data_IF_381350984542
#
_entry.id   IF_381350984542
#
_cell.length_a   1.000
_cell.length_b   1.000
_cell.length_c   1.000
_cell.angle_alpha   90.00
_cell.angle_beta   90.00
_cell.angle_gamma   90.00
#
_symmetry.space_group_name_H-M   'P 1'
#
loop_
_entity.id
_entity.type
_entity.pdbx_description
1 polymer ?
#
# COMPACT_ATOMS: atom_id res chain seq x y z
N UNK A 1 -7.90 -10.35 -4.47
CA UNK A 1 -8.60 -9.20 -3.51
C UNK A 1 -8.30 -7.55 -3.75
N UNK A 2 -8.92 -7.73 -5.22
CA UNK A 2 -9.21 -6.33 -5.24
C UNK A 2 -10.39 -5.90 -4.80
N UNK A 3 -10.45 -4.73 -4.12
CA UNK A 3 -11.87 -4.18 -3.53
C UNK A 3 -12.21 -4.16 -1.74
N UNK A 4 -10.77 -3.17 -1.36
CA UNK A 4 -11.19 -2.62 -0.62
C UNK A 4 -11.83 -0.96 -1.32
N UNK A 5 -12.84 -0.72 -1.19
CA UNK A 5 -13.34 0.22 -1.51
C UNK A 5 -13.21 1.78 -1.21
N UNK A 6 -13.27 2.52 -1.81
CA UNK A 6 -12.47 3.88 -0.73
C UNK A 6 -13.92 4.63 -0.29
N UNK A 7 -14.88 3.92 0.18
CA UNK A 7 -16.64 4.01 1.03
C UNK A 7 -16.54 3.90 1.89
N UNK A 8 -15.02 3.96 2.64
CA UNK A 8 -15.38 3.90 4.25
C UNK A 8 -14.57 5.23 4.74
N UNK A 9 -14.17 6.21 4.39
CA UNK A 9 -13.34 7.61 4.84
C UNK A 9 -14.11 8.73 4.02
N UNK A 10 -14.60 8.72 4.87
CA UNK A 10 -15.56 10.27 5.19
C UNK A 10 -14.99 11.38 5.47
N UNK A 11 -15.47 12.55 4.02
CA UNK A 11 -14.29 13.29 4.01
C UNK A 11 -14.49 14.12 5.18
N UNK A 12 -15.65 14.45 5.87
CA UNK A 12 -15.96 15.00 6.99
C UNK A 12 -14.94 14.52 8.47
N UNK A 13 -14.12 13.34 8.71
CA UNK A 13 -13.87 12.68 9.32
C UNK A 13 -12.20 13.11 9.33
N UNK A 14 -11.80 13.11 8.33
CA UNK A 14 -10.53 13.50 7.89
C UNK A 14 -10.15 15.25 8.26
N UNK A 15 -11.31 15.88 7.91
CA UNK A 15 -10.76 17.25 8.38
C UNK A 15 -9.99 17.88 8.95
N UNK A 16 -10.04 17.32 10.26
CA UNK A 16 -9.28 17.46 11.85
C UNK A 16 -8.33 17.05 11.85
N UNK A 17 -7.44 16.09 10.73
CA UNK A 17 -6.71 14.84 10.40
C UNK A 17 -5.50 15.73 9.60
N UNK A 18 -6.25 16.60 9.01
CA UNK A 18 -5.64 17.42 7.51
C UNK A 18 -3.90 17.94 7.72
N UNK A 19 -3.71 17.99 9.33
CA UNK A 19 -2.79 19.25 9.47
C UNK A 19 -1.63 18.13 9.75
N UNK A 20 -2.02 16.89 9.77
CA UNK A 20 -0.91 15.57 10.44
C UNK A 20 -1.21 14.78 8.91
N UNK A 21 -1.99 14.87 8.60
CA UNK A 21 -1.93 13.31 7.31
C UNK A 21 -1.81 14.39 5.75
N UNK A 22 -0.95 14.83 5.44
CA UNK A 22 -1.23 15.65 3.83
C UNK A 22 -1.92 14.47 2.88
N UNK A 23 -3.54 14.32 2.50
CA UNK A 23 -3.81 13.12 1.90
C UNK A 23 -3.65 13.68 0.52
N UNK A 24 -2.51 13.48 -0.09
CA UNK A 24 -2.83 14.29 -1.63
C UNK A 24 -2.80 12.90 -2.52
N UNK A 25 -2.14 12.00 -2.43
CA UNK A 25 -2.10 10.52 -3.21
C UNK A 25 -3.03 10.11 -3.57
N UNK A 26 -4.27 10.83 -3.46
CA UNK A 26 -5.71 9.60 -3.93
C UNK A 26 -6.30 10.10 -5.24
N UNK A 27 -5.43 9.92 -6.12
CA UNK A 27 -6.07 10.34 -7.61
C UNK A 27 -7.17 8.80 -7.67
N UNK A 28 -8.36 8.94 -8.22
CA UNK A 28 -9.69 8.06 -8.22
C UNK A 28 -8.96 7.21 -9.65
N UNK A 29 -9.15 5.87 -9.52
CA UNK A 29 -8.70 5.34 -10.67
C UNK A 29 -6.91 5.03 -11.35
N UNK A 30 -6.52 5.81 -10.47
CA UNK A 30 -4.77 5.36 -10.15
C UNK A 30 -4.18 4.68 -9.09
N UNK A 31 -4.37 3.72 -8.90
CA UNK A 31 -3.55 2.39 -8.00
C UNK A 31 -2.26 2.69 -7.89
N UNK A 32 -1.41 3.04 -8.82
CA UNK A 32 -0.24 3.28 -9.52
C UNK A 32 0.22 4.62 -8.55
N UNK A 33 -0.72 5.61 -8.31
CA UNK A 33 -0.29 6.91 -7.72
C UNK A 33 -0.34 6.51 -6.23
N UNK A 34 -1.07 5.33 -5.63
CA UNK A 34 -1.66 4.95 -4.18
C UNK A 34 -0.11 3.92 -3.48
N UNK A 35 1.02 4.88 -2.47
CA UNK A 35 2.09 3.91 -1.95
C UNK A 35 1.41 2.79 -1.33
N UNK A 36 0.49 2.78 -0.56
CA UNK A 36 -0.03 1.47 -0.10
C UNK A 36 -0.14 0.45 -1.25
N UNK A 37 -1.07 0.40 -2.15
CA UNK A 37 -0.53 -0.68 -2.94
C UNK A 37 0.38 -1.22 -3.49
N UNK A 38 1.49 0.05 -3.37
CA UNK A 38 2.78 -0.92 -3.44
C UNK A 38 3.06 -1.90 -2.64
N UNK A 39 3.16 -0.89 -0.87
CA UNK A 39 3.21 -2.02 0.08
C UNK A 39 2.57 -3.71 0.38
N UNK A 40 1.59 -3.49 -0.23
CA UNK A 40 0.91 -4.97 -0.34
C UNK A 40 0.87 -5.35 -1.57
N UNK A 41 1.27 -5.01 -3.03
CA UNK A 41 2.01 -5.67 -3.59
C UNK A 41 3.84 -6.24 -3.05
N UNK A 42 3.99 -5.48 -2.57
CA UNK A 42 5.72 -6.32 -1.45
C UNK A 42 5.43 -6.90 -0.77
N UNK A 43 4.40 -7.28 0.22
CA UNK A 43 4.17 -8.35 0.65
C UNK A 43 3.36 -9.36 0.38
N UNK A 44 2.59 -9.15 -0.39
CA UNK A 44 2.00 -10.50 -1.17
C UNK A 44 3.03 -11.47 -2.28
N UNK A 45 4.15 -10.21 -2.77
CA UNK A 45 5.45 -11.39 -2.82
C UNK A 45 6.23 -11.78 -1.96
N UNK A 46 5.95 -11.70 -0.75
CA UNK A 46 6.94 -12.14 0.38
C UNK A 46 5.73 -13.21 0.53
N UNK A 47 4.97 -13.05 0.73
CA UNK A 47 3.95 -14.59 1.30
C UNK A 47 3.92 -15.29 0.10
N UNK A 48 4.24 -15.03 -1.32
CA UNK A 48 3.88 -16.31 -2.57
C UNK A 48 5.27 -16.82 -2.21
N UNK A 49 6.57 -16.35 -1.68
CA UNK A 49 7.66 -16.80 -1.65
C UNK A 49 7.45 -18.58 -0.41
N UNK A 50 6.36 -18.68 0.47
CA UNK A 50 5.88 -19.39 1.14
C UNK A 50 4.75 -20.39 0.98
N UNK A 51 5.09 -21.81 1.07
CA UNK A 51 3.94 -22.73 0.64
C UNK A 51 3.44 -22.74 1.81
N UNK A 52 1.76 -22.00 1.97
CA UNK A 52 0.55 -21.83 2.49
C UNK A 52 -0.10 -22.85 1.97
N UNK A 53 -0.81 -24.08 2.91
CA UNK A 53 -1.41 -25.10 2.34
C UNK A 53 -3.45 -24.77 3.27
N UNK A 54 -2.92 -23.99 3.97
CA UNK A 54 -4.01 -23.54 5.30
C UNK A 54 -4.40 -22.21 5.78
N UNK A 55 -5.27 -21.79 5.79
CA UNK A 55 -5.78 -20.03 6.21
C UNK A 55 -5.01 -19.30 7.49
N UNK A 56 -4.74 -20.75 8.38
CA UNK A 56 -4.46 -20.20 9.74
C UNK A 56 -2.68 -20.21 9.54
N UNK A 57 -2.27 -20.79 8.70
CA UNK A 57 -0.43 -20.56 8.01
C UNK A 57 -0.37 -19.26 7.21
N UNK A 58 -1.17 -19.18 6.44
CA UNK A 58 -1.06 -17.76 5.59
C UNK A 58 -1.42 -16.70 6.76
N UNK A 59 -2.32 -16.63 7.45
CA UNK A 59 -2.27 -15.62 9.04
C UNK A 59 -1.01 -15.04 9.41
N UNK A 60 -0.10 -16.58 9.58
CA UNK A 60 1.06 -16.76 10.60
C UNK A 60 2.49 -15.99 9.30
N UNK A 61 2.23 -16.33 8.50
CA UNK A 61 3.40 -15.95 7.15
C UNK A 61 2.65 -14.40 6.91
N UNK A 62 1.52 -14.09 6.88
CA UNK A 62 1.45 -12.51 6.66
C UNK A 62 1.99 -11.50 7.95
N UNK A 63 2.11 -12.44 9.31
CA UNK A 63 2.12 -11.65 10.32
C UNK A 63 3.54 -11.40 10.38
N UNK A 64 4.08 -12.62 9.98
CA UNK A 64 5.91 -12.59 10.19
C UNK A 64 6.35 -11.85 9.22
N UNK A 65 5.79 -12.12 7.74
CA UNK A 65 6.32 -11.05 6.52
C UNK A 65 6.34 -9.82 6.99
N UNK A 66 5.31 -9.42 7.51
CA UNK A 66 4.59 -7.95 7.70
C UNK A 66 6.30 -7.58 8.72
N UNK A 67 6.48 -8.09 9.98
CA UNK A 67 6.95 -7.69 10.68
C UNK A 67 8.68 -7.29 10.02
N UNK A 68 8.95 -8.35 8.84
CA UNK A 68 10.01 -8.26 8.63
C UNK A 68 10.26 -7.25 7.40
N UNK A 69 9.43 -6.77 6.91
CA UNK A 69 9.43 -5.15 6.34
C UNK A 69 9.95 -4.23 7.03
N UNK A 70 11.64 -3.68 5.79
CA UNK A 70 12.24 -2.88 7.05
C UNK A 70 11.74 -1.63 6.76
N UNK A 71 12.22 -0.53 8.17
CA UNK A 71 12.22 0.78 7.15
C UNK A 71 12.74 1.49 5.64
N UNK A 72 13.56 0.75 5.44
CA UNK A 72 14.04 0.68 4.49
C UNK A 72 13.89 0.29 2.99
N UNK A 73 12.54 -0.88 3.10
CA UNK A 73 12.16 -1.07 1.99
C UNK A 73 10.59 -0.21 2.03
N UNK A 74 10.15 0.28 3.33
CA UNK A 74 9.26 1.49 2.69
C UNK A 74 9.65 2.82 2.46
N UNK A 75 10.99 3.09 3.32
CA UNK A 75 11.43 4.33 2.88
C UNK A 75 11.38 4.04 1.06
N UNK A 76 11.99 3.27 0.07
CA UNK A 76 12.27 3.21 -0.88
C UNK A 76 10.95 3.63 -1.80
N UNK A 77 10.31 2.32 -1.37
CA UNK A 77 8.75 2.36 -2.06
C UNK A 77 8.17 3.97 -2.37
N UNK A 78 8.46 4.79 -0.70
CA UNK A 78 8.03 6.50 -1.22
C UNK A 78 8.76 7.23 -1.84
N UNK A 79 10.25 7.08 -2.07
CA UNK A 79 11.11 7.85 -2.54
C UNK A 79 10.90 7.01 -4.35
N UNK A 80 10.41 6.32 -4.64
CA UNK A 80 10.02 5.66 -6.05
C UNK A 80 8.23 6.58 -6.09
N UNK A 81 8.05 7.51 -5.86
CA UNK A 81 7.12 7.98 -5.88
C UNK A 81 7.01 9.26 -7.27
N UNK A 82 8.18 9.63 -7.03
CA UNK A 82 8.23 11.21 -7.92
C UNK A 82 8.43 10.54 -9.50
N UNK A 83 9.46 9.40 -9.77
CA UNK A 83 9.65 8.66 -10.82
C UNK A 83 7.84 8.16 -11.23
N UNK A 84 7.30 7.56 -10.74
CA UNK A 84 5.84 6.79 -11.08
C UNK A 84 4.68 8.31 -11.65
N UNK A 85 5.06 9.87 -10.57
CA UNK A 85 4.14 9.98 -11.35
C UNK A 85 4.72 10.67 -12.41
N UNK A 86 6.24 10.91 -13.04
CA UNK A 86 6.55 11.17 -14.15
C UNK A 86 5.64 9.87 -15.41
N UNK A 87 6.28 8.96 -14.87
CA UNK A 87 5.32 7.96 -15.97
C UNK A 87 4.21 7.89 -16.10
N UNK A 88 3.81 8.68 -15.00
CA UNK A 88 2.12 8.91 -15.50
C UNK A 88 1.61 10.00 -16.45
N UNK A 89 2.78 11.00 -16.48
CA UNK A 89 2.60 12.56 -16.88
C UNK A 89 2.97 11.72 -18.58
N UNK A 90 4.16 11.38 -18.71
CA UNK A 90 4.35 10.74 -20.28
C UNK A 90 3.36 10.38 -20.52
N UNK A 91 2.81 9.29 -20.14
CA UNK A 91 1.59 8.29 -20.45
C UNK A 91 0.70 8.80 -21.46
#
# INVERSE_FOLDING_TARGET
MKHIAASSFNSRKLAGLRQYVQIDFYAPQSPDLNPIEQLWDLLERKIRQHSTSSKNMLKSVLKDEWEKISDEETTKLVHSMPKRLQEVLER
#
